data_IF_469014099919
#
_entry.id   IF_469014099919
#
_cell.length_a   1.000
_cell.length_b   1.000
_cell.length_c   1.000
_cell.angle_alpha   90.00
_cell.angle_beta   90.00
_cell.angle_gamma   90.00
#
_symmetry.space_group_name_H-M   'P 1'
#
loop_
_entity.id
_entity.type
_entity.pdbx_description
1 polymer ?
#
# COMPACT_ATOMS: atom_id res chain seq x y z
N UNK A 1 1.15 2.18 12.94
CA UNK A 1 0.92 2.80 11.82
C UNK A 1 -0.15 3.23 10.74
N UNK A 2 0.18 4.41 11.08
CA UNK A 2 -1.08 5.03 9.81
C UNK A 2 -0.72 5.18 8.57
N UNK A 3 -1.63 5.34 7.48
CA UNK A 3 -0.90 5.92 5.81
C UNK A 3 -0.08 6.76 5.77
N UNK A 4 0.16 7.82 6.14
CA UNK A 4 1.31 8.83 6.18
C UNK A 4 2.52 8.15 6.52
N UNK A 5 2.67 7.74 7.72
CA UNK A 5 3.32 7.05 8.56
C UNK A 5 4.62 5.87 7.39
N UNK A 6 3.01 4.90 6.66
CA UNK A 6 3.32 3.94 6.32
C UNK A 6 4.24 4.54 4.59
N UNK A 7 3.53 5.30 4.01
CA UNK A 7 4.02 5.99 3.30
C UNK A 7 5.44 6.69 2.73
N UNK A 8 5.22 7.15 4.04
CA UNK A 8 7.01 8.23 4.42
C UNK A 8 8.15 6.63 4.35
N UNK A 9 8.02 5.56 5.51
CA UNK A 9 8.59 4.79 4.97
C UNK A 9 9.04 4.00 4.00
N UNK A 10 7.84 3.85 2.97
CA UNK A 10 8.12 3.30 1.87
C UNK A 10 8.82 4.08 1.36
N UNK A 11 8.81 5.59 1.18
CA UNK A 11 9.64 6.28 0.18
C UNK A 11 11.15 5.80 0.63
N UNK A 12 11.32 6.07 2.08
CA UNK A 12 12.86 6.23 2.71
C UNK A 12 13.26 4.93 2.05
N UNK A 13 12.36 3.40 2.05
CA UNK A 13 12.91 2.37 1.59
C UNK A 13 12.57 2.12 0.26
N UNK A 14 13.17 3.37 -0.86
CA UNK A 14 13.06 3.43 -2.38
C UNK A 14 11.90 3.31 -2.99
N UNK A 15 10.73 2.88 -3.00
CA UNK A 15 9.17 2.80 -3.46
C UNK A 15 8.65 4.28 -3.49
N UNK A 16 7.57 3.79 -4.75
CA UNK A 16 6.60 5.11 -4.91
C UNK A 16 5.21 4.24 -4.30
N UNK A 17 4.76 5.06 -3.63
CA UNK A 17 3.36 4.83 -3.43
C UNK A 17 1.92 5.64 -3.60
N UNK A 18 1.01 5.23 -4.10
CA UNK A 18 -0.27 5.90 -4.52
C UNK A 18 -1.49 5.14 -3.80
N UNK A 19 -1.96 6.10 -3.04
CA UNK A 19 -3.51 6.11 -1.78
C UNK A 19 -3.81 6.71 -2.92
N UNK A 20 -5.35 6.26 -3.43
CA UNK A 20 -6.73 6.95 -4.19
C UNK A 20 -7.76 6.37 -3.59
N UNK A 21 -8.86 7.71 -3.26
CA UNK A 21 -10.28 7.17 -3.08
C UNK A 21 -10.77 7.55 -4.61
N UNK A 22 -11.40 6.44 -5.02
CA UNK A 22 -12.16 6.35 -6.48
C UNK A 22 -13.87 6.58 -6.10
N UNK A 23 -14.53 7.74 -5.97
CA UNK A 23 -16.09 8.30 -6.17
C UNK A 23 -17.08 8.11 -6.66
N UNK A 24 -16.32 7.89 -8.43
CA UNK A 24 -17.10 8.04 -9.64
C UNK A 24 -17.74 6.50 -10.04
N UNK A 25 -16.93 5.74 -8.79
CA UNK A 25 -17.41 4.28 -9.29
C UNK A 25 -19.02 4.43 -8.88
N UNK A 26 -19.89 3.23 -9.78
CA UNK A 26 -21.30 3.08 -9.05
C UNK A 26 -21.52 2.31 -7.61
N UNK A 27 -21.02 1.72 -7.03
CA UNK A 27 -20.86 0.92 -6.17
C UNK A 27 -20.68 1.40 -4.44
N UNK A 28 -20.02 2.87 -4.64
CA UNK A 28 -19.91 3.60 -3.57
C UNK A 28 -18.33 4.05 -3.54
N UNK A 29 -17.43 4.63 -3.07
CA UNK A 29 -15.89 5.02 -2.92
C UNK A 29 -15.35 3.89 -2.78
N UNK A 30 -14.32 3.58 -3.56
CA UNK A 30 -13.42 2.59 -3.52
C UNK A 30 -12.03 2.79 -3.48
N UNK A 31 -11.11 2.47 -2.90
CA UNK A 31 -9.87 2.73 -2.62
C UNK A 31 -8.88 1.62 -3.09
N UNK A 32 -8.07 2.55 -3.34
CA UNK A 32 -6.46 1.65 -4.16
C UNK A 32 -5.61 1.77 -3.86
N UNK A 33 -4.49 1.19 -3.58
CA UNK A 33 -3.20 1.40 -3.04
C UNK A 33 -2.54 0.47 -4.18
N UNK A 34 -1.36 1.56 -4.37
CA UNK A 34 -0.42 1.07 -5.36
C UNK A 34 0.77 0.82 -4.74
N UNK A 35 1.80 0.20 -4.73
CA UNK A 35 3.05 0.32 -4.31
C UNK A 35 4.05 -0.14 -5.23
N UNK A 36 5.22 0.84 -5.61
CA UNK A 36 6.27 -0.29 -6.63
C UNK A 36 7.46 0.49 -6.40
N UNK A 37 8.59 -0.42 -6.92
CA UNK A 37 10.01 0.26 -6.67
C UNK A 37 10.92 -0.99 -6.19
N UNK A 38 12.39 -0.74 -6.09
CA UNK A 38 12.88 -2.45 -5.71
C UNK A 38 13.13 -2.30 -4.20
N UNK A 39 12.32 -1.53 -3.08
CA UNK A 39 12.28 -2.12 -2.22
C UNK A 39 11.05 -2.76 -1.84
N UNK A 40 10.34 -3.43 -2.25
CA UNK A 40 10.03 -4.53 -2.41
C UNK A 40 10.08 -5.62 -2.57
N UNK A 41 11.45 -5.96 -2.94
CA UNK A 41 12.43 -7.30 -3.52
C UNK A 41 11.85 -7.35 -4.92
N UNK A 42 12.14 -8.89 -5.34
CA UNK A 42 11.35 -9.11 -6.75
C UNK A 42 10.62 -9.27 -7.27
N UNK A 43 9.31 -9.03 -6.44
CA UNK A 43 7.94 -8.19 -6.67
C UNK A 43 7.94 -6.73 -6.29
N UNK A 44 8.81 -6.46 -7.57
CA UNK A 44 8.60 -4.80 -7.96
C UNK A 44 7.29 -3.99 -8.02
N UNK A 45 6.13 -4.54 -7.16
CA UNK A 45 4.99 -3.84 -7.79
C UNK A 45 3.84 -4.63 -6.68
N UNK A 46 3.19 -4.20 -5.97
CA UNK A 46 1.52 -4.72 -5.04
C UNK A 46 0.84 -3.46 -5.75
N UNK A 47 -0.63 -3.81 -6.15
CA UNK A 47 -2.19 -3.08 -6.22
C UNK A 47 -3.22 -3.82 -5.39
N UNK A 48 -3.99 -3.08 -4.55
CA UNK A 48 -4.95 -3.45 -4.46
C UNK A 48 -6.56 -2.55 -4.72
N UNK A 49 -7.33 -2.94 -4.56
CA UNK A 49 -8.60 -2.31 -4.93
C UNK A 49 -9.71 -3.31 -3.80
N UNK A 50 -9.84 -2.04 -2.51
CA UNK A 50 -10.48 -2.58 -1.37
C UNK A 50 -11.75 -1.37 -1.05
N UNK A 51 -13.01 -1.93 -0.13
CA UNK A 51 -14.04 -1.27 0.25
C UNK A 51 -13.49 0.11 1.30
N UNK A 52 -12.45 0.15 1.82
CA UNK A 52 -11.73 1.25 3.08
C UNK A 52 -10.52 1.42 3.11
N UNK A 53 -10.08 2.30 3.09
CA UNK A 53 -8.69 3.03 3.19
C UNK A 53 -7.87 1.51 4.16
N UNK A 54 -8.33 1.10 5.67
CA UNK A 54 -7.94 0.52 6.40
C UNK A 54 -7.60 -0.90 5.94
N UNK A 55 -8.55 -1.44 4.88
CA UNK A 55 -8.37 -2.53 4.40
C UNK A 55 -7.08 -2.40 3.68
N UNK A 56 -7.46 -1.66 2.87
CA UNK A 56 -5.76 -1.27 2.02
C UNK A 56 -4.38 -1.30 2.46
N UNK A 57 -4.30 -0.47 3.71
CA UNK A 57 -3.49 -0.65 4.68
C UNK A 57 -3.16 -1.65 5.35
N UNK A 58 -3.88 -2.76 5.94
CA UNK A 58 -3.75 -3.91 6.22
C UNK A 58 -2.71 -4.75 4.88
N UNK A 59 -3.71 -5.05 4.05
CA UNK A 59 -3.64 -5.25 2.86
C UNK A 59 -1.87 -4.64 2.30
N UNK A 60 -1.18 -4.01 2.73
CA UNK A 60 0.25 -3.30 2.30
C UNK A 60 0.78 -4.10 3.54
N UNK A 61 0.75 -3.89 4.89
CA UNK A 61 1.41 -4.57 5.79
C UNK A 61 1.36 -6.39 5.70
N UNK A 62 0.41 -6.39 5.24
CA UNK A 62 0.38 -8.22 5.27
C UNK A 62 1.33 -8.60 4.06
N UNK A 63 1.51 -7.64 2.71
CA UNK A 63 2.08 -8.14 1.54
C UNK A 63 3.63 -7.99 1.86
N UNK A 64 4.29 -6.47 2.74
CA UNK A 64 5.45 -6.75 3.34
C UNK A 64 5.72 -7.70 4.23
N UNK A 65 5.34 -8.04 4.93
CA UNK A 65 5.30 -9.21 5.50
C UNK A 65 5.84 -10.23 5.14
N UNK A 66 4.96 -10.87 3.76
CA UNK A 66 4.51 -11.77 3.01
C UNK A 66 6.61 -11.92 2.52
N UNK A 67 6.94 -10.55 2.10
CA UNK A 67 7.90 -10.77 1.54
C UNK A 67 9.35 -10.13 2.50
N UNK A 68 9.05 -11.04 3.81
CA UNK A 68 9.97 -10.37 4.69
C UNK A 68 10.63 -9.12 4.85
N UNK A 69 9.63 -8.05 4.30
CA UNK A 69 9.84 -6.11 5.31
C UNK A 69 8.72 -6.38 6.43
N UNK A 70 9.49 -5.46 6.88
CA UNK A 70 8.28 -5.01 8.29
C UNK A 70 8.94 -3.17 8.48
N UNK A 71 7.85 -2.62 9.10
CA UNK A 71 7.40 -1.36 9.42
C UNK A 71 8.03 -1.25 10.21
N UNK A 72 7.77 -2.10 11.31
CA UNK A 72 7.68 -2.45 12.62
C UNK A 72 9.15 -2.70 13.01
N UNK A 73 9.89 -3.54 12.44
CA UNK A 73 11.38 -3.70 12.67
C UNK A 73 12.46 -2.93 12.91
#
# INVERSE_FOLDING_TARGET
MDVLELMEWLAEHGCSVVFKADGERSRGTRWMVIVSGGGLGEESFFRVDLPSPDACLAAVLDHLEAVGLSPFA
#
